data_IF_110886662612
#
_entry.id   IF_110886662612
#
_cell.length_a   1.000
_cell.length_b   1.000
_cell.length_c   1.000
_cell.angle_alpha   90.00
_cell.angle_beta   90.00
_cell.angle_gamma   90.00
#
_symmetry.space_group_name_H-M   'P 1'
#
loop_
_entity.id
_entity.type
_entity.pdbx_description
1 polymer ?
#
# COMPACT_ATOMS: atom_id res chain seq x y z
N UNK A 1 -14.06 -10.75 21.24
CA UNK A 1 -12.93 -11.31 20.37
C UNK A 1 -12.56 -10.61 18.79
N UNK A 2 -11.27 -11.08 18.54
CA UNK A 2 -10.75 -10.34 17.87
C UNK A 2 -11.52 -9.44 16.11
N UNK A 3 -12.19 -10.99 16.08
CA UNK A 3 -13.18 -11.25 14.71
C UNK A 3 -14.16 -10.41 14.96
N UNK A 4 -15.09 -9.88 16.24
CA UNK A 4 -16.06 -8.39 16.55
C UNK A 4 -15.40 -7.26 16.37
N UNK A 5 -14.27 -6.96 16.63
CA UNK A 5 -13.23 -5.43 16.48
C UNK A 5 -13.16 -5.34 14.91
N UNK A 6 -13.09 -6.69 14.09
CA UNK A 6 -12.63 -6.38 12.35
C UNK A 6 -13.74 -6.24 11.84
N UNK A 7 -15.28 -6.48 12.55
CA UNK A 7 -16.57 -6.30 11.61
C UNK A 7 -17.02 -5.06 11.94
N UNK A 8 -16.33 -4.29 13.38
CA UNK A 8 -16.62 -3.11 13.59
C UNK A 8 -16.12 -2.42 12.89
N UNK A 9 -14.90 -2.42 12.47
CA UNK A 9 -14.11 -1.19 12.23
C UNK A 9 -14.68 -1.61 10.06
N UNK A 10 -14.66 -2.35 9.61
CA UNK A 10 -15.44 -2.29 7.88
C UNK A 10 -16.74 -1.91 8.48
N UNK A 11 -17.82 -1.78 9.32
CA UNK A 11 -18.63 -1.13 9.34
C UNK A 11 -18.80 0.29 9.72
N UNK A 12 -17.75 0.49 10.02
CA UNK A 12 -17.50 2.01 10.62
C UNK A 12 -16.28 2.37 9.44
N UNK A 13 -15.40 1.77 8.97
CA UNK A 13 -14.86 2.43 7.73
C UNK A 13 -16.02 2.54 6.17
N UNK A 14 -17.00 1.80 5.88
CA UNK A 14 -18.39 1.99 5.01
C UNK A 14 -18.91 2.98 5.24
N UNK A 15 -19.46 3.64 6.94
CA UNK A 15 -20.18 4.36 7.09
C UNK A 15 -19.09 6.17 6.83
N UNK A 16 -18.10 5.72 6.75
CA UNK A 16 -16.75 6.81 7.03
C UNK A 16 -16.89 7.66 8.50
N UNK A 17 -17.15 6.72 9.48
CA UNK A 17 -16.92 7.18 10.94
C UNK A 17 -15.62 7.23 11.56
N UNK A 18 -15.42 8.16 11.29
CA UNK A 18 -13.98 8.04 11.85
C UNK A 18 -14.04 8.03 13.55
N UNK A 19 -15.13 8.44 13.94
CA UNK A 19 -15.19 8.32 15.45
C UNK A 19 -14.99 7.56 15.85
N UNK A 20 -15.64 6.08 15.50
CA UNK A 20 -15.52 4.86 15.66
C UNK A 20 -14.69 3.97 15.41
N UNK A 21 -13.69 4.48 14.09
CA UNK A 21 -12.77 3.83 14.24
C UNK A 21 -11.40 4.22 14.74
N UNK A 22 -11.26 5.81 15.14
CA UNK A 22 -10.03 5.54 16.18
C UNK A 22 -9.88 4.58 17.10
N UNK A 23 -10.60 4.34 18.20
CA UNK A 23 -10.32 3.39 19.42
C UNK A 23 -10.42 1.88 18.92
N UNK A 24 -10.77 1.43 17.16
CA UNK A 24 -10.44 0.19 17.04
C UNK A 24 -8.97 0.00 16.35
N UNK A 25 -9.00 1.07 15.58
CA UNK A 25 -7.04 1.22 15.02
C UNK A 25 -6.51 2.02 14.86
N UNK A 26 -5.65 2.04 15.06
CA UNK A 26 -4.40 3.46 15.33
C UNK A 26 -3.34 3.02 15.25
N UNK A 27 -2.51 3.86 14.85
CA UNK A 27 -2.53 5.02 14.73
C UNK A 27 -3.65 5.37 13.43
N UNK A 28 -4.46 6.71 13.27
CA UNK A 28 -4.71 7.13 11.95
C UNK A 28 -4.54 8.31 11.86
N UNK A 29 -3.53 9.04 10.63
CA UNK A 29 -3.14 9.74 10.17
C UNK A 29 -4.06 10.38 9.15
N UNK A 30 -4.11 12.00 9.56
CA UNK A 30 -5.38 12.86 8.73
C UNK A 30 -5.24 12.36 7.45
N UNK A 31 -4.09 11.76 6.56
CA UNK A 31 -4.15 11.27 5.26
C UNK A 31 -5.06 10.40 5.47
N UNK A 32 -4.76 9.47 6.14
CA UNK A 32 -5.95 8.32 6.26
C UNK A 32 -7.10 8.56 6.46
N UNK A 33 -7.01 9.78 7.46
CA UNK A 33 -9.05 9.79 7.63
C UNK A 33 -9.43 10.27 6.18
N UNK A 34 -8.36 11.72 5.58
CA UNK A 34 -9.23 11.79 4.39
C UNK A 34 -9.31 10.79 3.06
N UNK A 35 -8.91 9.69 2.79
CA UNK A 35 -8.37 8.38 2.59
C UNK A 35 -10.20 8.04 2.18
N UNK A 36 -10.63 7.69 3.79
CA UNK A 36 -11.87 6.97 4.66
C UNK A 36 -12.88 7.81 4.25
N UNK A 37 -12.95 8.62 3.99
CA UNK A 37 -13.66 9.93 3.83
C UNK A 37 -14.35 10.30 2.84
N UNK A 38 -12.98 9.96 1.56
CA UNK A 38 -13.52 10.04 0.11
C UNK A 38 -14.23 8.63 -0.75
N UNK A 39 -13.27 7.88 0.14
CA UNK A 39 -13.75 6.35 -0.68
C UNK A 39 -15.26 5.76 -0.31
N UNK A 40 -15.53 6.30 1.55
CA UNK A 40 -16.31 5.88 2.09
C UNK A 40 -17.81 6.19 1.20
N UNK A 41 -17.78 7.20 0.68
CA UNK A 41 -18.68 7.48 -0.27
C UNK A 41 -19.48 6.92 -1.19
N UNK A 42 -18.43 5.38 -1.83
CA UNK A 42 -18.62 4.83 -3.03
C UNK A 42 -19.31 3.39 -1.98
N UNK A 43 -19.27 3.23 -0.69
CA UNK A 43 -19.78 1.90 -0.07
C UNK A 43 -20.37 2.22 0.64
N UNK A 44 -21.37 1.24 0.28
CA UNK A 44 -22.92 0.60 0.95
C UNK A 44 -23.20 -0.29 1.90
N UNK A 45 -22.12 -1.21 1.86
CA UNK A 45 -21.63 -2.25 3.00
C UNK A 45 -20.55 -2.88 2.99
N UNK A 46 -20.15 -3.53 3.89
CA UNK A 46 -19.04 -4.84 3.59
C UNK A 46 -19.91 -5.84 4.46
N UNK A 47 -20.46 -6.72 3.67
CA UNK A 47 -21.19 -8.37 4.19
C UNK A 47 -20.58 -8.76 4.41
N UNK A 48 -21.14 -10.52 4.45
CA UNK A 48 -20.00 -11.95 4.51
C UNK A 48 -18.81 -11.50 4.98
N UNK A 49 -18.53 -11.03 6.50
CA UNK A 49 -17.22 -10.89 6.76
C UNK A 49 -16.88 -12.05 7.47
N UNK A 50 -15.82 -12.69 7.40
CA UNK A 50 -15.31 -14.12 7.96
C UNK A 50 -13.90 -13.59 8.17
N UNK A 51 -13.99 -13.93 9.46
CA UNK A 51 -12.05 -13.62 10.04
C UNK A 51 -11.41 -14.74 10.29
N UNK A 52 -9.86 -15.34 9.71
CA UNK A 52 -9.24 -16.37 9.93
C UNK A 52 -8.32 -15.40 10.54
N UNK A 53 -7.98 -16.21 11.92
CA UNK A 53 -6.66 -15.71 12.89
C UNK A 53 -5.67 -16.60 13.03
N UNK A 54 -4.54 -16.57 13.32
CA UNK A 54 -3.60 -17.07 13.94
C UNK A 54 -2.48 -16.47 14.88
N UNK A 55 -1.61 -16.98 15.55
CA UNK A 55 -1.13 -16.09 17.18
C UNK A 55 0.26 -15.63 16.24
N UNK A 56 0.20 -13.61 16.57
CA UNK A 56 1.34 -13.21 16.11
C UNK A 56 2.55 -13.54 16.49
N UNK A 57 3.28 -12.06 17.12
CA UNK A 57 4.51 -12.23 17.44
C UNK A 57 4.83 -12.30 19.03
N UNK A 58 3.71 -11.97 19.82
CA UNK A 58 3.45 -11.98 21.13
C UNK A 58 1.86 -12.72 21.47
N UNK A 59 1.88 -12.82 22.66
CA UNK A 59 0.88 -14.14 23.80
C UNK A 59 -0.43 -13.46 23.21
N UNK A 60 0.21 -12.03 23.04
CA UNK A 60 -1.75 -11.57 23.36
C UNK A 60 -1.60 -10.25 21.49
N UNK A 61 -1.00 -10.97 20.76
CA UNK A 61 -1.17 -10.34 19.35
C UNK A 61 -1.38 -11.11 18.47
N UNK A 62 -2.35 -11.25 17.33
CA UNK A 62 -2.97 -11.88 16.04
C UNK A 62 -2.49 -10.82 15.03
N UNK A 63 -3.03 -12.16 13.81
CA UNK A 63 -2.56 -12.09 12.67
C UNK A 63 -3.76 -12.41 11.79
N UNK A 64 -4.64 -11.72 11.31
CA UNK A 64 -5.76 -11.94 10.90
C UNK A 64 -6.21 -11.34 9.40
N UNK A 65 -6.68 -12.51 8.72
CA UNK A 65 -7.50 -12.45 7.67
C UNK A 65 -8.45 -12.00 7.52
N UNK A 66 -9.15 -11.07 6.98
CA UNK A 66 -10.61 -10.48 6.87
C UNK A 66 -11.25 -10.78 5.62
N UNK A 67 -12.31 -11.84 5.06
CA UNK A 67 -12.81 -11.81 3.41
C UNK A 67 -14.13 -10.85 3.80
N UNK A 68 -14.41 -10.62 2.62
CA UNK A 68 -15.72 -9.80 2.36
C UNK A 68 -16.24 -9.48 1.54
N UNK A 69 -17.33 -9.12 1.50
CA UNK A 69 -18.52 -8.86 0.01
C UNK A 69 -18.44 -7.24 0.10
N UNK A 70 -17.53 -6.15 -0.98
CA UNK A 70 -17.85 -4.74 -0.72
C UNK A 70 -19.22 -4.69 -1.63
N UNK A 71 -20.25 -4.13 -1.33
CA UNK A 71 -21.39 -3.44 -1.68
C UNK A 71 -21.07 -1.89 -1.68
N UNK A 72 -21.50 -1.62 -3.68
CA UNK A 72 -21.15 -0.33 -3.70
C UNK A 72 -22.55 0.17 -3.92
N UNK A 73 -22.98 1.44 -3.28
CA UNK A 73 -24.08 2.14 -3.98
C UNK A 73 -24.78 2.29 -5.46
N UNK A 74 -25.93 1.56 -5.39
CA UNK A 74 -26.57 1.56 -6.90
C UNK A 74 -25.88 0.53 -7.84
N UNK A 75 -24.95 -0.67 -7.42
CA UNK A 75 -24.31 -1.37 -7.73
C UNK A 75 -25.17 -3.28 -7.08
N UNK A 76 -26.13 -3.70 -7.54
CA UNK A 76 -26.05 -5.37 -7.34
C UNK A 76 -25.07 -6.00 -7.21
N UNK A 77 -24.13 -5.91 -7.72
CA UNK A 77 -23.20 -7.26 -7.46
C UNK A 77 -21.86 -6.89 -6.56
N UNK A 78 -21.71 -7.86 -5.47
CA UNK A 78 -20.77 -7.34 -4.37
C UNK A 78 -19.12 -7.43 -5.04
N UNK A 79 -18.09 -7.10 -4.60
CA UNK A 79 -16.72 -7.40 -4.94
C UNK A 79 -16.47 -7.88 -3.65
N UNK A 80 -16.05 -8.98 -3.81
CA UNK A 80 -15.40 -10.05 -2.82
C UNK A 80 -13.98 -9.43 -2.43
N UNK A 81 -13.35 -9.44 -1.55
CA UNK A 81 -12.30 -8.51 -0.53
C UNK A 81 -11.50 -9.33 0.34
N UNK A 82 -10.36 -9.05 0.47
CA UNK A 82 -9.59 -9.67 1.69
C UNK A 82 -8.66 -8.36 1.97
N UNK A 83 -8.63 -8.14 3.49
CA UNK A 83 -7.82 -7.36 4.42
C UNK A 83 -6.77 -8.44 5.13
N UNK A 84 -6.10 -7.99 5.31
CA UNK A 84 -5.15 -8.03 7.13
C UNK A 84 -4.76 -7.30 7.82
N UNK A 85 -4.89 -7.75 9.23
CA UNK A 85 -4.81 -6.85 10.41
C UNK A 85 -4.05 -7.61 11.23
N UNK A 86 -3.64 -6.66 11.76
CA UNK A 86 -2.05 -7.06 12.73
C UNK A 86 -2.77 -6.83 13.95
N UNK A 87 -3.40 -7.06 14.92
CA UNK A 87 -4.14 -6.94 15.88
C UNK A 87 -3.78 -7.57 17.32
N UNK A 88 -3.41 -6.18 18.47
CA UNK A 88 -2.62 -6.32 19.57
C UNK A 88 -3.37 -5.91 20.84
N UNK A 89 -3.18 -6.05 22.22
CA UNK A 89 -3.76 -5.86 22.94
C UNK A 89 -3.11 -4.36 23.64
N UNK A 90 -3.92 -3.42 23.99
CA UNK A 90 -3.34 -2.49 24.53
C UNK A 90 -3.28 -2.46 26.28
N UNK A 91 -2.27 -1.44 26.84
CA UNK A 91 -2.12 -1.60 28.23
C UNK A 91 -3.22 -1.90 29.27
N UNK A 92 -4.28 -1.52 28.76
CA UNK A 92 -5.92 -1.87 29.49
C UNK A 92 -6.33 -2.96 29.27
N UNK A 93 -5.44 -4.18 28.34
CA UNK A 93 -6.15 -5.47 27.86
C UNK A 93 -7.48 -5.70 26.53
N UNK A 94 -7.33 -4.44 25.90
CA UNK A 94 -8.42 -3.88 24.99
C UNK A 94 -7.34 -4.51 23.77
N UNK A 95 -8.37 -5.39 22.98
CA UNK A 95 -7.64 -5.77 21.46
C UNK A 95 -8.10 -4.60 20.75
N UNK A 96 -6.92 -3.98 19.84
CA UNK A 96 -6.63 -3.20 19.02
C UNK A 96 -6.06 -3.24 17.40
N UNK A 97 -6.95 -3.00 16.56
CA UNK A 97 -5.97 -3.12 15.23
C UNK A 97 -4.54 -2.21 14.96
N UNK A 98 -3.16 -2.57 15.19
CA UNK A 98 -1.92 -2.10 14.64
C UNK A 98 -2.16 -1.16 13.27
N UNK A 99 -2.75 -0.06 13.30
CA UNK A 99 -2.87 0.62 11.90
C UNK A 99 -1.19 0.70 11.21
N UNK A 100 -0.60 0.38 11.72
CA UNK A 100 0.61 0.85 11.62
C UNK A 100 1.24 0.09 10.07
N UNK A 101 0.65 -1.39 10.65
CA UNK A 101 0.62 -2.63 9.77
C UNK A 101 -0.39 -2.74 9.02
N UNK A 102 -1.23 -1.76 8.17
CA UNK A 102 -2.77 -1.87 7.79
C UNK A 102 -2.01 -1.67 5.86
N UNK A 103 -3.04 -2.19 5.00
CA UNK A 103 -2.91 -2.38 3.64
C UNK A 103 -2.36 -0.32 3.07
N UNK A 104 -3.46 0.39 3.98
CA UNK A 104 -3.19 1.74 3.63
C UNK A 104 -1.76 2.14 3.61
N UNK A 105 -1.64 1.68 5.00
CA UNK A 105 0.25 2.16 5.68
C UNK A 105 1.33 1.83 4.62
N UNK A 106 1.23 0.33 3.90
CA UNK A 106 2.15 -0.59 3.23
C UNK A 106 2.12 0.50 1.93
N UNK A 107 0.84 0.49 1.38
CA UNK A 107 0.54 1.41 0.10
C UNK A 107 1.60 2.87 -0.04
N UNK A 108 1.50 3.62 1.27
CA UNK A 108 1.33 5.41 1.12
C UNK A 108 2.68 5.75 2.61
N UNK A 109 3.13 4.52 3.42
CA UNK A 109 3.64 5.44 4.21
C UNK A 109 4.09 5.94 4.94
N UNK A 110 2.80 6.63 5.48
CA UNK A 110 2.58 7.47 6.73
C UNK A 110 2.70 7.94 7.98
N UNK A 111 3.16 5.97 8.14
CA UNK A 111 4.18 5.31 9.45
C UNK A 111 5.10 4.49 9.27
N UNK A 112 6.01 4.78 10.05
CA UNK A 112 7.56 4.00 9.78
C UNK A 112 7.11 2.52 10.12
N UNK A 113 7.01 1.58 9.95
CA UNK A 113 7.45 0.02 10.03
C UNK A 113 8.86 -0.55 10.57
N UNK A 114 8.26 -1.43 11.34
CA UNK A 114 9.28 -2.56 11.89
C UNK A 114 9.68 -3.31 11.11
N UNK A 115 11.08 -3.45 10.51
CA UNK A 115 11.18 -4.43 9.52
C UNK A 115 10.80 -5.75 9.78
N UNK A 116 11.47 -6.12 10.93
CA UNK A 116 11.38 -7.85 11.79
C UNK A 116 9.39 -7.85 11.44
N UNK A 117 8.53 -7.27 12.09
CA UNK A 117 7.44 -7.18 12.40
C UNK A 117 6.66 -7.41 11.30
N UNK A 118 7.47 -6.53 9.99
CA UNK A 118 6.78 -6.43 8.84
C UNK A 118 6.87 -7.64 8.21
N UNK A 119 8.51 -7.93 7.89
CA UNK A 119 8.70 -9.83 7.43
C UNK A 119 7.98 -10.37 7.93
N UNK A 120 7.16 -10.81 9.70
CA UNK A 120 6.76 -11.43 10.01
C UNK A 120 5.32 -11.78 8.91
N UNK A 121 4.68 -10.65 8.80
CA UNK A 121 3.52 -10.17 8.35
C UNK A 121 3.23 -10.74 6.63
N UNK A 122 4.31 -10.42 6.06
CA UNK A 122 4.69 -10.98 4.28
C UNK A 122 5.09 -12.18 4.51
N UNK A 123 5.85 -12.77 5.67
CA UNK A 123 5.77 -14.66 5.50
C UNK A 123 4.61 -14.95 6.02
N UNK A 124 3.62 -15.19 6.65
CA UNK A 124 2.19 -14.95 6.95
C UNK A 124 1.18 -14.93 5.54
N UNK A 125 1.07 -13.89 4.82
CA UNK A 125 0.74 -13.34 3.80
C UNK A 125 0.98 -13.80 2.97
N UNK A 126 1.90 -14.97 2.52
CA UNK A 126 2.68 -16.10 1.70
C UNK A 126 2.69 -17.04 2.50
N UNK A 127 1.78 -17.98 3.41
CA UNK A 127 1.73 -18.91 3.68
C UNK A 127 0.80 -19.87 2.82
N UNK A 128 1.02 -20.82 2.76
CA UNK A 128 0.22 -21.87 1.47
C UNK A 128 -1.34 -20.71 1.94
N UNK A 129 -1.76 -21.63 3.00
CA UNK A 129 -3.31 -21.65 3.34
C UNK A 129 -3.90 -19.52 2.87
N UNK A 130 -3.14 -19.26 3.11
CA UNK A 130 -3.41 -17.58 3.17
C UNK A 130 -3.18 -17.32 1.57
N UNK A 131 -2.67 -17.76 0.79
CA UNK A 131 -2.05 -17.82 -0.68
C UNK A 131 -3.29 -18.44 -1.26
N UNK A 132 -3.72 -19.38 -0.88
CA UNK A 132 -5.50 -20.92 -1.16
C UNK A 132 -6.45 -19.49 -1.09
N UNK A 133 -6.38 -18.54 0.28
CA UNK A 133 -7.81 -18.28 0.21
C UNK A 133 -7.68 -16.61 -0.72
N UNK A 134 -6.43 -15.74 -1.19
CA UNK A 134 -6.26 -15.05 -1.95
C UNK A 134 -7.08 -15.47 -3.40
N UNK A 135 -6.43 -16.65 -3.63
CA UNK A 135 -6.47 -17.02 -4.97
C UNK A 135 -8.46 -17.40 -4.97
N UNK A 136 -8.53 -17.75 -4.21
CA UNK A 136 -9.96 -18.08 -4.02
C UNK A 136 -11.04 -16.68 -4.09
N UNK A 137 -10.33 -16.15 -3.12
CA UNK A 137 -11.01 -14.33 -3.58
C UNK A 137 -11.13 -13.86 -4.43
N UNK A 138 -9.99 -13.88 -5.10
CA UNK A 138 -9.18 -13.33 -6.58
C UNK A 138 -10.53 -14.18 -8.03
N UNK A 139 -10.29 -15.59 -7.42
CA UNK A 139 -11.17 -15.47 -8.54
C UNK A 139 -12.78 -15.41 -8.45
N UNK A 140 -13.24 -15.30 -7.24
CA UNK A 140 -14.89 -14.96 -7.05
C UNK A 140 -14.90 -12.96 -7.92
N UNK A 141 -13.88 -12.65 -7.23
CA UNK A 141 -13.26 -11.01 -7.36
C UNK A 141 -13.58 -10.91 -9.25
N UNK A 142 -12.86 -11.51 -9.80
CA UNK A 142 -12.55 -11.46 -11.41
C UNK A 142 -14.10 -12.31 -12.03
N UNK A 143 -15.08 -13.20 -11.47
CA UNK A 143 -16.18 -13.58 -11.95
C UNK A 143 -17.33 -12.40 -11.04
N UNK A 144 -17.33 -12.03 -10.46
CA UNK A 144 -18.11 -10.68 -10.27
C UNK A 144 -18.12 -9.62 -11.19
N UNK A 145 -16.49 -9.15 -11.46
CA UNK A 145 -16.33 -8.04 -12.26
C UNK A 145 -16.96 -8.51 -13.95
N UNK A 146 -16.46 -9.70 -14.09
CA UNK A 146 -17.02 -9.99 -15.20
C UNK A 146 -18.11 -10.30 -15.69
N UNK A 147 -18.85 -10.13 -14.82
CA UNK A 147 -20.63 -10.32 -14.54
C UNK A 147 -21.50 -9.25 -14.33
N UNK A 148 -20.79 -7.89 -13.91
CA UNK A 148 -21.36 -6.96 -13.90
C UNK A 148 -20.66 -5.94 -14.56
N UNK A 149 -21.33 -4.95 -15.61
CA UNK A 149 -20.21 -3.82 -16.41
C UNK A 149 -20.30 -2.82 -15.46
N UNK A 150 -21.39 -2.30 -14.82
CA UNK A 150 -21.40 -1.33 -13.77
C UNK A 150 -20.23 -1.29 -12.42
N UNK A 151 -20.18 -2.62 -11.54
CA UNK A 151 -19.13 -2.88 -11.08
C UNK A 151 -17.77 -3.29 -11.52
N UNK A 152 -17.49 -3.49 -13.07
CA UNK A 152 -16.11 -3.09 -13.88
C UNK A 152 -16.08 -1.75 -14.00
N UNK A 153 -17.07 -0.86 -14.21
CA UNK A 153 -16.66 0.41 -14.19
C UNK A 153 -15.94 1.29 -12.71
N UNK A 154 -16.63 0.91 -11.87
CA UNK A 154 -16.64 1.39 -10.44
C UNK A 154 -15.60 1.19 -10.57
N UNK A 155 -14.75 -0.10 -10.37
CA UNK A 155 -13.48 -0.78 -9.66
C UNK A 155 -12.46 0.43 -11.08
N UNK A 156 -12.39 -0.25 -12.18
CA UNK A 156 -11.56 0.02 -13.53
C UNK A 156 -11.83 1.67 -13.35
N UNK A 157 -12.76 2.25 -12.80
CA UNK A 157 -12.43 3.92 -13.62
C UNK A 157 -13.03 4.82 -12.74
N UNK A 158 -13.97 4.70 -12.14
CA UNK A 158 -14.26 5.55 -10.69
C UNK A 158 -13.71 5.81 -10.01
N UNK A 159 -13.50 4.50 -9.17
CA UNK A 159 -12.53 4.26 -7.80
C UNK A 159 -10.68 4.58 -8.44
N UNK A 160 -10.80 4.54 -9.38
CA UNK A 160 -9.16 5.06 -9.49
C UNK A 160 -9.37 6.35 -10.44
N UNK A 161 -9.84 7.10 -10.46
CA UNK A 161 -10.10 8.48 -10.97
C UNK A 161 -10.11 9.14 -9.39
N UNK A 162 -10.76 8.63 -8.30
CA UNK A 162 -11.21 9.25 -7.35
C UNK A 162 -9.93 8.99 -6.36
N UNK A 163 -9.20 8.02 -6.70
CA UNK A 163 -7.58 7.93 -5.60
C UNK A 163 -6.75 8.98 -6.71
N UNK A 164 -7.12 8.83 -7.86
CA UNK A 164 -5.90 9.87 -8.38
C UNK A 164 -6.02 11.59 -7.81
N UNK A 165 -7.63 11.84 -7.91
CA UNK A 165 -7.82 12.89 -7.18
C UNK A 165 -7.43 13.24 -5.45
N UNK A 166 -7.55 12.57 -5.01
CA UNK A 166 -7.26 12.24 -3.52
C UNK A 166 -5.70 12.32 -3.42
N UNK A 167 -4.75 11.63 -4.25
CA UNK A 167 -3.63 11.66 -4.21
C UNK A 167 -3.55 12.99 -4.79
N UNK A 168 -3.87 13.68 -5.88
CA UNK A 168 -3.34 14.93 -6.34
C UNK A 168 -3.83 16.08 -5.46
N UNK A 169 -4.32 16.11 -4.07
CA UNK A 169 -4.82 16.74 -3.44
C UNK A 169 -4.38 16.61 -1.66
N UNK A 170 -3.61 15.54 -1.37
CA UNK A 170 -2.39 15.41 -0.54
C UNK A 170 -1.29 15.93 -0.80
N UNK A 171 -0.74 15.40 -2.20
CA UNK A 171 0.80 16.22 -2.40
C UNK A 171 0.76 17.80 -2.71
N UNK A 172 -0.50 18.49 -2.96
CA UNK A 172 -1.13 20.04 -2.77
C UNK A 172 -0.92 20.42 -1.12
N UNK A 173 -1.24 19.52 0.06
CA UNK A 173 -1.50 20.17 1.08
C UNK A 173 0.29 20.34 1.56
N UNK A 174 0.76 19.17 1.07
CA UNK A 174 2.52 19.09 2.02
C UNK A 174 2.97 19.97 1.31
N UNK A 175 2.54 20.49 -0.46
CA UNK A 175 3.65 21.20 -0.69
C UNK A 175 3.56 22.95 -0.13
N UNK A 176 1.89 22.79 0.34
CA UNK A 176 1.42 24.50 1.34
C UNK A 176 2.55 24.65 2.85
N UNK A 177 2.31 23.08 3.38
CA UNK A 177 3.01 22.96 4.27
C UNK A 177 4.03 22.78 4.59
N UNK A 178 4.79 22.61 3.74
CA UNK A 178 6.26 23.25 3.65
C UNK A 178 6.51 24.79 2.92
N UNK A 179 5.86 25.32 2.50
CA UNK A 179 5.24 26.34 2.29
C UNK A 179 5.57 27.50 3.34
N UNK A 180 4.68 27.42 4.03
CA UNK A 180 4.99 27.93 5.05
C UNK A 180 5.57 28.23 6.98
N UNK A 181 6.46 27.25 6.74
CA UNK A 181 7.56 27.05 7.62
C UNK A 181 8.74 28.20 7.08
N UNK A 182 8.51 28.89 6.49
CA UNK A 182 10.16 29.96 5.93
C UNK A 182 9.06 30.87 6.76
N UNK A 183 9.78 31.29 8.03
CA UNK A 183 9.93 32.49 8.49
C UNK A 183 10.53 33.34 8.10
N UNK A 184 10.51 34.97 8.20
CA UNK A 184 10.82 35.39 7.19
C UNK A 184 12.40 35.88 8.00
N UNK A 185 13.71 36.01 8.48
CA UNK A 185 14.41 36.08 9.05
C UNK A 185 14.73 37.60 8.30
N UNK A 186 14.37 38.29 9.65
CA UNK A 186 14.78 39.98 9.16
C UNK A 186 16.05 40.04 9.33
N UNK A 187 16.18 40.95 8.25
CA UNK A 187 17.42 41.65 7.79
C UNK A 187 18.12 43.04 8.73
N UNK A 188 18.77 42.96 9.58
CA UNK A 188 19.61 44.12 9.45
C UNK A 188 20.88 44.69 8.73
N UNK A 189 20.63 44.98 8.27
CA UNK A 189 21.82 46.10 7.62
C UNK A 189 23.43 46.25 8.26
N UNK A 190 23.70 45.98 7.78
CA UNK A 190 25.14 46.59 8.15
C UNK A 190 26.04 46.87 6.26
N UNK A 191 26.33 47.84 5.80
CA UNK A 191 27.17 48.46 4.66
C UNK A 191 29.02 48.01 5.28
N UNK A 192 29.47 47.79 3.92
CA UNK A 192 30.87 48.67 3.72
C UNK A 192 31.64 47.66 2.25
N UNK A 193 31.53 48.20 1.37
CA UNK A 193 32.48 48.96 0.28
C UNK A 193 34.04 48.29 0.45
N UNK A 194 34.80 47.71 -0.43
CA UNK A 194 35.84 47.89 -1.61
C UNK A 194 36.12 46.93 -2.56
N UNK A 195 35.67 46.52 -4.25
CA UNK A 195 36.77 46.73 -5.01
C UNK A 195 38.03 46.29 -5.35
N UNK A 196 38.12 45.11 -5.58
CA UNK A 196 38.49 45.30 -7.46
C UNK A 196 38.69 43.68 -7.74
N UNK A 197 38.92 43.88 -9.54
CA UNK A 197 39.67 43.21 -10.69
C UNK A 197 40.50 42.57 -10.23
N UNK A 198 40.36 41.18 -11.03
CA UNK A 198 40.71 41.29 -12.43
C UNK A 198 40.88 39.95 -12.85
N UNK A 199 40.26 39.66 -14.17
CA UNK A 199 41.12 38.85 -15.18
C UNK A 199 41.99 37.83 -14.97
N UNK A 200 41.99 36.75 -15.67
CA UNK A 200 42.13 36.50 -17.24
C UNK A 200 42.07 34.48 -17.51
N UNK A 201 41.52 34.32 -18.52
CA UNK A 201 42.41 33.72 -19.47
C UNK A 201 42.38 32.26 -19.54
N UNK A 202 41.93 31.58 -20.44
CA UNK A 202 42.89 30.90 -21.56
C UNK A 202 42.75 29.28 -21.19
N UNK A 203 41.89 28.46 -21.62
CA UNK A 203 41.49 27.83 -22.70
C UNK A 203 42.42 26.29 -23.05
N UNK A 204 41.86 25.40 -23.50
CA UNK A 204 42.31 24.43 -24.53
C UNK A 204 42.35 22.82 -24.06
N UNK A 205 41.65 22.20 -24.62
CA UNK A 205 41.76 21.34 -25.95
C UNK A 205 42.52 19.71 -25.82
N UNK A 206 41.93 18.89 -26.36
CA UNK A 206 42.01 17.90 -27.00
C UNK A 206 41.82 16.60 -26.04
N UNK A 207 40.48 15.81 -26.74
CA UNK A 207 40.84 14.36 -28.13
C UNK A 207 41.86 13.30 -27.69
N UNK A 208 41.52 12.53 -27.26
CA UNK A 208 41.20 11.48 -28.66
C UNK A 208 41.30 10.03 -27.95
N UNK A 209 40.54 9.08 -28.24
CA UNK A 209 40.02 8.32 -29.40
C UNK A 209 40.85 7.07 -29.05
N UNK A 210 39.97 5.75 -29.74
CA UNK A 210 40.20 4.59 -30.07
C UNK A 210 39.67 3.50 -29.42
N UNK A 211 38.37 2.62 -30.01
CA UNK A 211 38.07 1.81 -30.86
C UNK A 211 39.45 0.35 -30.81
N UNK A 212 38.53 -0.55 -30.50
CA UNK A 212 38.87 -1.71 -30.84
C UNK A 212 38.03 -2.72 -30.39
N UNK A 213 37.17 -3.32 -30.80
CA UNK A 213 37.05 -4.53 -31.56
C UNK A 213 37.69 -5.67 -31.15
N UNK A 214 36.57 -6.80 -31.05
CA UNK A 214 36.35 -7.54 -31.84
C UNK A 214 36.69 -9.05 -30.96
N UNK A 215 36.02 -10.39 -31.04
CA UNK A 215 36.05 -11.19 -31.66
C UNK A 215 35.59 -12.60 -31.07
N UNK A 216 34.70 -12.97 -31.87
CA UNK A 216 33.69 -14.41 -31.50
C UNK A 216 34.68 -15.65 -31.08
N UNK A 217 33.33 -16.72 -30.99
CA UNK A 217 33.45 -18.08 -30.57
C UNK A 217 32.24 -18.95 -30.37
N UNK A 218 31.82 -19.25 -31.65
CA UNK A 218 30.58 -20.47 -30.85
C UNK A 218 31.80 -21.66 -31.07
N UNK A 219 30.99 -22.61 -30.11
CA UNK A 219 31.07 -23.88 -30.69
C UNK A 219 29.61 -24.75 -29.64
N UNK A 220 29.07 -25.37 -30.97
CA UNK A 220 27.94 -26.07 -30.87
C UNK A 220 28.46 -27.84 -30.68
N UNK A 221 27.82 -28.39 -29.41
CA UNK A 221 27.96 -29.77 -29.59
C UNK A 221 26.37 -30.47 -28.75
N UNK A 222 25.45 -30.85 -29.26
CA UNK A 222 24.54 -32.44 -29.66
C UNK A 222 24.65 -33.01 -28.56
N UNK A 223 23.07 -33.30 -28.53
CA UNK A 223 22.42 -34.54 -28.71
C UNK A 223 22.83 -35.51 -27.99
N UNK A 224 22.22 -36.23 -26.75
CA UNK A 224 22.11 -37.83 -27.42
C UNK A 224 21.07 -37.87 -26.47
N UNK A 225 19.83 -38.93 -26.64
CA UNK A 225 18.88 -39.55 -26.18
C UNK A 225 19.19 -40.91 -25.65
N UNK A 226 18.57 -41.38 -25.08
CA UNK A 226 18.80 -42.73 -24.44
C UNK A 226 17.12 -42.71 -23.83
N UNK A 227 16.06 -43.79 -24.43
CA UNK A 227 15.26 -43.91 -24.50
C UNK A 227 15.32 -45.69 -23.62
N UNK A 228 14.33 -46.33 -22.89
CA UNK A 228 13.85 -47.17 -22.22
C UNK A 228 12.86 -47.26 -20.60
N UNK A 229 12.13 -47.61 -20.80
CA UNK A 229 11.02 -48.96 -20.55
C UNK A 229 11.30 -49.73 -19.71
N UNK A 230 9.62 -50.12 -19.48
CA UNK A 230 9.66 -51.23 -18.77
C UNK A 230 9.22 -51.50 -17.01
N UNK A 231 8.06 -51.61 -16.85
CA UNK A 231 7.50 -52.82 -16.49
C UNK A 231 7.63 -53.16 -14.86
N UNK A 232 6.52 -52.59 -13.82
CA UNK A 232 5.51 -53.41 -13.32
C UNK A 232 4.95 -52.75 -11.97
#
# INVERSE_FOLDING_TARGET
SSAASDVYKRQAYAAGDIESLEPLAQPLSDNEKSYIGTFSDYYESFDNIVCYSMPGVTDDSYLVSVCYDLKFYEIDTAAPGMDFFYVERDGKGNLYINNVYSSYNFNFLDEDLDANLYSLILNYEKSDDVVALQQQVQAKYDEAVASDEKLANMVGGTLRSAMTKWRDSVAATQDTEDATDVTPATTEETQKTETTESKDDSKKDSKDNTESKDDTKKDDTKADDNKSDDSK
#
